data_IF_583173444087
#
_entry.id   IF_583173444087
#
_cell.length_a   1.000
_cell.length_b   1.000
_cell.length_c   1.000
_cell.angle_alpha   90.00
_cell.angle_beta   90.00
_cell.angle_gamma   90.00
#
_symmetry.space_group_name_H-M   'P 1'
#
loop_
_entity.id
_entity.type
_entity.pdbx_description
1 polymer ?
#
# COMPACT_ATOMS: atom_id res chain seq x y z
N UNK A 1 22.33 -3.78 17.81
CA UNK A 1 22.33 -3.69 16.54
C UNK A 1 21.57 -5.22 16.40
N UNK A 2 20.38 -5.06 16.39
CA UNK A 2 19.83 -6.37 16.16
C UNK A 2 20.14 -6.82 14.43
N UNK A 3 20.29 -8.13 14.27
CA UNK A 3 21.24 -9.27 13.19
C UNK A 3 19.38 -8.93 12.41
N UNK A 4 19.09 -8.14 12.07
CA UNK A 4 17.67 -8.24 11.13
C UNK A 4 18.39 -8.79 9.57
N UNK A 5 18.72 -10.42 9.58
CA UNK A 5 18.62 -11.07 8.00
C UNK A 5 17.38 -11.04 7.45
N UNK A 6 17.25 -10.79 6.18
CA UNK A 6 16.27 -11.38 5.37
C UNK A 6 16.32 -12.98 5.39
N UNK A 7 14.95 -12.88 5.49
CA UNK A 7 14.10 -14.00 5.64
C UNK A 7 13.42 -14.49 4.73
N UNK A 8 14.10 -15.69 4.15
CA UNK A 8 13.44 -16.50 2.80
C UNK A 8 12.16 -17.13 3.56
N UNK A 9 11.19 -17.14 3.05
CA UNK A 9 9.97 -17.70 2.83
C UNK A 9 9.78 -19.32 3.10
N UNK A 10 9.42 -20.15 3.64
CA UNK A 10 9.18 -21.70 3.39
C UNK A 10 7.82 -21.82 2.54
N UNK A 11 8.15 -22.78 1.64
CA UNK A 11 6.73 -22.97 0.76
C UNK A 11 5.18 -23.13 1.90
N UNK A 12 5.58 -23.53 2.93
CA UNK A 12 4.40 -23.70 3.65
C UNK A 12 3.97 -22.24 4.40
N UNK A 13 5.08 -21.16 4.62
CA UNK A 13 4.62 -19.81 4.68
C UNK A 13 4.53 -19.18 3.52
N UNK A 14 4.25 -19.32 2.19
CA UNK A 14 4.23 -18.57 1.01
C UNK A 14 2.46 -18.94 1.07
N UNK A 15 2.23 -20.50 1.28
CA UNK A 15 1.09 -21.06 1.15
C UNK A 15 -0.13 -19.86 2.17
N UNK A 16 0.44 -20.09 3.57
CA UNK A 16 -0.31 -19.42 4.51
C UNK A 16 -0.28 -17.96 3.99
N UNK A 17 1.10 -17.46 3.69
CA UNK A 17 0.60 -15.85 2.96
C UNK A 17 -0.18 -15.23 1.71
N UNK A 18 -0.36 -16.80 0.81
CA UNK A 18 -1.90 -16.52 0.10
C UNK A 18 -3.07 -16.76 0.45
N UNK A 19 -3.84 -17.22 1.50
CA UNK A 19 -4.06 -17.04 2.61
C UNK A 19 -4.69 -16.09 3.55
N UNK A 20 -4.14 -15.38 4.28
CA UNK A 20 -3.62 -13.93 4.67
C UNK A 20 -3.96 -12.81 3.59
N UNK A 21 -3.35 -12.83 2.48
CA UNK A 21 -3.13 -12.00 0.97
C UNK A 21 -4.38 -12.20 0.28
N UNK A 22 -5.41 -13.22 0.53
CA UNK A 22 -6.69 -13.30 0.03
C UNK A 22 -8.07 -13.16 1.05
N UNK A 23 -7.46 -12.65 2.33
CA UNK A 23 -8.69 -12.51 3.01
C UNK A 23 -8.48 -11.02 2.85
N UNK A 24 -7.33 -10.31 3.20
CA UNK A 24 -6.94 -8.95 2.90
C UNK A 24 -7.29 -8.31 1.54
N UNK A 25 -7.07 -9.11 0.32
CA UNK A 25 -7.89 -8.85 -0.92
C UNK A 25 -9.26 -8.50 -0.83
N UNK A 26 -9.75 -9.63 -0.33
CA UNK A 26 -11.22 -9.55 0.02
C UNK A 26 -11.71 -8.73 0.89
N UNK A 27 -10.73 -7.89 2.00
CA UNK A 27 -11.36 -6.56 2.68
C UNK A 27 -11.68 -5.76 2.15
N UNK A 28 -10.72 -5.48 1.49
CA UNK A 28 -10.11 -4.17 0.94
C UNK A 28 -11.45 -4.22 -0.37
N UNK A 29 -11.02 -4.85 -0.82
CA UNK A 29 -12.94 -4.99 -1.99
C UNK A 29 -14.30 -4.73 -1.55
N UNK A 30 -14.35 -5.40 0.13
CA UNK A 30 -15.53 -5.23 0.51
C UNK A 30 -15.34 -3.53 0.94
N UNK A 31 -14.33 -3.25 1.91
CA UNK A 31 -14.13 -1.58 2.15
C UNK A 31 -14.56 -1.15 0.80
N UNK A 32 -13.77 -1.15 -0.06
CA UNK A 32 -13.84 -0.07 -1.09
C UNK A 32 -15.45 -0.39 -1.72
N UNK A 33 -16.23 -1.41 -1.76
CA UNK A 33 -17.62 -1.34 -1.91
C UNK A 33 -18.78 -0.26 -1.36
N UNK A 34 -18.31 -0.23 -0.41
CA UNK A 34 -18.83 0.73 1.06
C UNK A 34 -18.41 2.49 0.97
N UNK A 35 -17.55 2.73 0.00
CA UNK A 35 -16.96 4.08 -0.30
C UNK A 35 -17.96 4.74 -1.17
N UNK A 36 -18.10 6.17 -0.24
CA UNK A 36 -19.59 6.46 -0.87
C UNK A 36 -19.45 7.90 -0.08
N UNK A 37 -19.89 9.09 -0.64
CA UNK A 37 -20.40 10.43 0.29
C UNK A 37 -21.06 10.13 1.56
N UNK A 38 -20.55 11.07 2.42
CA UNK A 38 -21.00 10.67 3.71
C UNK A 38 -20.74 9.61 5.07
N UNK A 39 -20.13 8.62 4.15
CA UNK A 39 -19.79 7.67 5.06
C UNK A 39 -18.40 8.10 6.17
N UNK A 40 -18.33 8.00 6.97
CA UNK A 40 -16.93 8.22 7.88
C UNK A 40 -16.00 7.19 7.63
N UNK A 41 -14.40 7.73 8.28
CA UNK A 41 -13.25 7.17 7.35
C UNK A 41 -13.41 5.75 9.04
N UNK A 42 -14.09 6.34 10.51
CA UNK A 42 -14.58 5.22 11.18
C UNK A 42 -14.97 4.10 10.55
N UNK A 43 -16.18 4.50 10.01
CA UNK A 43 -17.30 3.15 9.50
C UNK A 43 -16.50 2.54 8.37
N UNK A 44 -15.54 3.05 7.77
CA UNK A 44 -15.22 2.39 6.69
C UNK A 44 -13.90 0.80 7.73
N UNK A 45 -13.82 1.40 8.42
CA UNK A 45 -12.51 0.67 9.22
C UNK A 45 -13.29 -0.29 10.31
N UNK A 46 -14.59 0.34 10.72
CA UNK A 46 -15.22 -1.25 11.30
C UNK A 46 -16.00 -1.95 10.42
N UNK A 47 -16.31 -1.69 9.44
CA UNK A 47 -16.36 -2.51 8.00
C UNK A 47 -15.14 -3.67 7.88
N UNK A 48 -14.09 -3.03 7.65
CA UNK A 48 -12.91 -3.50 7.72
C UNK A 48 -12.54 -4.90 8.74
N UNK A 49 -12.65 -4.51 10.38
CA UNK A 49 -12.64 -4.83 11.35
C UNK A 49 -13.51 -6.28 11.03
N UNK A 50 -14.55 -6.25 11.26
CA UNK A 50 -15.83 -7.12 11.14
C UNK A 50 -15.58 -7.65 9.91
N UNK A 51 -14.81 -7.92 8.68
CA UNK A 51 -14.89 -8.54 7.70
C UNK A 51 -13.66 -9.20 7.83
N UNK A 52 -12.71 -8.94 8.65
CA UNK A 52 -11.56 -9.48 9.20
C UNK A 52 -12.12 -10.50 9.91
N UNK A 53 -12.69 -10.33 11.14
CA UNK A 53 -12.50 -11.54 12.41
C UNK A 53 -13.85 -12.60 11.57
N UNK A 54 -14.23 -12.48 10.71
CA UNK A 54 -14.99 -13.48 10.02
C UNK A 54 -14.28 -14.69 9.59
N UNK A 55 -13.36 -14.44 9.53
CA UNK A 55 -12.45 -15.53 8.87
C UNK A 55 -11.93 -16.10 10.60
N UNK A 56 -11.83 -17.16 10.77
CA UNK A 56 -11.30 -18.01 11.60
C UNK A 56 -9.86 -17.85 12.10
N UNK A 57 -9.50 -16.83 12.78
CA UNK A 57 -8.34 -17.30 13.10
C UNK A 57 -7.12 -15.82 12.33
N UNK A 58 -7.89 -15.32 11.45
CA UNK A 58 -7.82 -13.90 11.36
C UNK A 58 -7.94 -12.72 12.04
N UNK A 59 -6.86 -11.96 12.21
CA UNK A 59 -7.12 -10.78 12.72
C UNK A 59 -6.60 -9.49 11.95
N UNK A 60 -6.32 -8.55 12.22
CA UNK A 60 -6.51 -7.27 12.00
C UNK A 60 -4.67 -6.97 12.11
N UNK A 61 -3.52 -6.95 11.09
CA UNK A 61 -2.07 -6.51 11.51
C UNK A 61 -1.60 -5.53 12.04
N UNK A 62 -2.49 -4.26 11.93
CA UNK A 62 -2.37 -2.97 12.36
C UNK A 62 -2.76 -2.77 13.70
N UNK A 63 -3.86 -3.30 14.13
CA UNK A 63 -4.55 -2.68 15.48
C UNK A 63 -3.69 -3.19 16.39
N UNK A 64 -3.56 -2.19 17.37
CA UNK A 64 -2.44 -2.39 18.55
C UNK A 64 -1.14 -2.81 18.01
N UNK A 65 -0.45 -2.16 16.65
CA UNK A 65 0.61 -2.37 16.72
C UNK A 65 1.06 -1.27 16.86
N UNK A 66 2.61 -1.75 17.65
CA UNK A 66 3.49 -0.49 17.72
C UNK A 66 4.91 -0.37 16.92
N UNK A 67 5.02 0.64 15.78
CA UNK A 67 6.40 0.42 15.52
C UNK A 67 7.36 1.27 16.51
N UNK A 68 8.51 0.69 15.96
CA UNK A 68 9.88 1.42 17.14
C UNK A 68 9.36 2.94 16.83
N UNK A 69 9.74 3.88 17.96
CA UNK A 69 9.79 5.15 18.24
C UNK A 69 8.28 5.88 18.41
N UNK A 70 7.16 5.08 17.97
CA UNK A 70 5.88 5.34 18.30
C UNK A 70 5.08 5.77 19.77
N UNK A 71 4.31 6.95 19.72
CA UNK A 71 4.24 6.83 21.41
C UNK A 71 3.23 5.64 22.30
N UNK A 72 2.19 6.04 21.09
CA UNK A 72 1.51 4.85 21.63
C UNK A 72 1.20 3.69 20.44
N UNK A 73 0.46 2.10 20.28
CA UNK A 73 -0.23 1.62 19.16
C UNK A 73 -1.18 2.25 18.54
N UNK A 74 -0.93 1.68 17.37
CA UNK A 74 -1.88 2.28 16.39
C UNK A 74 -3.35 1.76 16.60
N UNK A 75 -4.61 2.42 16.56
CA UNK A 75 -5.78 2.35 17.31
C UNK A 75 -6.72 1.65 16.25
N UNK A 76 -6.41 1.59 14.84
CA UNK A 76 -7.86 0.90 13.71
C UNK A 76 -6.99 -0.15 13.11
N UNK A 77 -7.79 -0.87 12.72
CA UNK A 77 -7.77 -2.25 11.46
C UNK A 77 -6.82 -1.65 10.16
N UNK A 78 -7.54 -0.27 10.04
CA UNK A 78 -6.64 0.54 8.13
C UNK A 78 -6.06 1.49 8.40
N UNK A 79 -5.09 2.00 7.91
CA UNK A 79 -4.61 3.08 7.82
C UNK A 79 -5.71 3.75 6.88
N UNK A 80 -6.45 4.84 7.12
CA UNK A 80 -7.14 5.43 5.89
C UNK A 80 -6.94 7.06 5.51
N UNK A 81 -5.80 7.18 4.61
CA UNK A 81 -5.44 8.31 4.29
C UNK A 81 -6.51 8.86 3.18
N UNK A 82 -6.62 10.43 3.60
CA UNK A 82 -7.21 10.81 2.71
C UNK A 82 -6.79 12.15 2.15
N UNK A 83 -6.85 12.63 0.73
CA UNK A 83 -6.25 13.87 -0.10
C UNK A 83 -5.04 13.64 0.28
N UNK A 84 -4.65 15.03 1.15
CA UNK A 84 -3.17 15.49 1.52
C UNK A 84 -2.47 14.45 2.15
N UNK A 85 -3.18 13.84 3.12
CA UNK A 85 -2.50 12.14 3.60
C UNK A 85 -2.04 11.04 2.78
N UNK A 86 -0.95 11.12 2.98
CA UNK A 86 -0.19 10.34 2.14
C UNK A 86 -0.23 8.87 2.81
N UNK A 87 0.16 8.47 4.02
CA UNK A 87 0.29 7.10 4.87
C UNK A 87 -0.30 7.04 6.24
N UNK A 88 -0.62 6.05 6.83
CA UNK A 88 -0.67 6.06 8.28
C UNK A 88 -1.96 6.81 8.73
N UNK A 89 -2.98 7.50 7.95
CA UNK A 89 -3.97 7.75 8.21
C UNK A 89 -5.22 7.28 9.03
N UNK A 90 -4.92 8.16 10.73
CA UNK A 90 -6.15 7.50 11.81
C UNK A 90 -7.50 7.47 11.16
N UNK A 91 -8.70 6.63 11.22
CA UNK A 91 -9.77 6.52 11.33
C UNK A 91 -10.34 7.38 11.81
N UNK A 92 -11.22 8.34 11.70
CA UNK A 92 -12.08 9.34 12.10
C UNK A 92 -13.31 9.67 11.98
N UNK A 93 -14.10 11.04 12.09
CA UNK A 93 -15.23 11.30 11.85
C UNK A 93 -15.19 12.17 10.80
N UNK A 94 -14.31 12.02 9.81
CA UNK A 94 -14.20 12.95 8.58
C UNK A 94 -15.46 12.26 7.81
N UNK A 95 -15.96 13.22 7.19
CA UNK A 95 -16.91 12.09 6.07
C UNK A 95 -16.74 12.35 5.09
N UNK A 96 -15.86 11.41 4.22
CA UNK A 96 -16.13 11.51 2.73
C UNK A 96 -17.23 12.06 2.08
N UNK A 97 -16.40 13.10 1.50
CA UNK A 97 -17.27 14.44 -0.09
C UNK A 97 -16.29 13.82 -1.51
N UNK A 98 -17.34 14.22 -2.15
CA UNK A 98 -17.45 14.16 -3.95
C UNK A 98 -15.80 14.50 -4.20
N UNK A 99 -15.06 13.21 -5.02
CA UNK A 99 -13.50 14.01 -5.32
C UNK A 99 -12.26 13.35 -4.69
N UNK A 100 -13.09 13.62 -3.00
CA UNK A 100 -11.75 13.11 -2.10
C UNK A 100 -11.08 11.76 -3.04
N UNK A 101 -9.63 11.48 -3.23
CA UNK A 101 -8.87 10.45 -2.84
C UNK A 101 -8.76 10.16 -1.58
N UNK A 102 -9.01 8.74 -1.48
CA UNK A 102 -9.24 7.79 -0.23
C UNK A 102 -7.91 6.62 -0.37
N UNK A 103 -6.57 6.68 -0.04
CA UNK A 103 -5.95 5.08 0.45
C UNK A 103 -6.64 4.47 1.43
N UNK A 104 -6.99 3.04 1.40
CA UNK A 104 -6.94 2.04 2.14
C UNK A 104 -5.68 0.78 2.25
N UNK A 105 -5.15 1.04 3.33
CA UNK A 105 -4.08 0.49 3.32
C UNK A 105 -4.57 -0.24 5.11
N UNK A 106 -4.11 -1.85 4.68
CA UNK A 106 -4.21 -2.68 5.36
C UNK A 106 -3.03 -3.71 5.49
N UNK A 107 -3.53 -4.42 6.81
CA UNK A 107 -2.77 -5.71 6.69
C UNK A 107 -3.40 -6.65 8.31
N UNK A 108 -3.48 -7.94 7.24
CA UNK A 108 -3.90 -9.36 7.92
C UNK A 108 -3.13 -10.14 8.34
N UNK A 109 -2.96 -10.50 9.59
CA UNK A 109 -2.72 -11.88 10.64
C UNK A 109 -3.11 -13.45 10.10
N UNK A 110 -2.80 -14.23 9.45
CA UNK A 110 -3.40 -15.09 9.60
C UNK A 110 -2.69 -16.77 9.32
N UNK A 111 -2.63 -17.65 9.91
CA UNK A 111 -1.57 -18.87 10.24
C UNK A 111 -0.49 -18.01 10.86
N UNK A 112 -0.04 -16.79 11.60
CA UNK A 112 0.88 -16.72 12.02
C UNK A 112 1.84 -15.90 10.60
N UNK A 113 1.17 -15.68 9.59
CA UNK A 113 1.96 -15.03 8.38
C UNK A 113 1.23 -13.60 8.25
N UNK A 114 2.02 -12.71 8.14
CA UNK A 114 0.96 -11.28 8.05
C UNK A 114 1.14 -11.14 6.29
N UNK A 115 0.40 -10.59 6.22
CA UNK A 115 0.01 -9.91 4.30
C UNK A 115 -0.19 -8.06 4.65
N UNK A 116 0.06 -7.25 3.48
CA UNK A 116 0.25 -5.99 3.47
C UNK A 116 -0.16 -5.91 1.99
N UNK A 117 -1.48 -4.51 1.96
CA UNK A 117 -1.69 -4.12 0.73
C UNK A 117 -2.44 -2.90 1.07
N UNK A 118 -2.13 -1.45 0.06
CA UNK A 118 -2.95 -0.58 -0.38
C UNK A 118 -3.57 -0.61 -1.80
N UNK A 119 -4.89 0.37 -1.76
CA UNK A 119 -5.61 0.11 -3.21
C UNK A 119 -5.97 2.12 -2.49
N UNK A 120 -6.17 2.89 -3.66
CA UNK A 120 -6.70 4.41 -3.45
C UNK A 120 -7.67 4.52 -4.57
N UNK A 121 -8.90 5.05 -4.36
CA UNK A 121 -10.12 5.30 -4.49
C UNK A 121 -10.26 6.87 -4.57
N UNK A 122 -11.25 7.62 -6.11
CA UNK A 122 -11.89 8.38 -5.99
C UNK A 122 -13.01 8.44 -5.64
N UNK A 123 -13.37 9.15 -4.57
CA UNK A 123 -15.11 8.79 -4.44
C UNK A 123 -16.23 9.67 -5.55
N UNK A 124 -17.09 9.34 -5.88
CA UNK A 124 -18.14 9.85 -6.45
C UNK A 124 -19.48 10.18 -6.23
N UNK A 125 -20.41 10.10 -6.43
CA UNK A 125 -22.06 10.78 -6.03
C UNK A 125 -22.34 9.73 -5.69
N UNK A 126 -22.04 8.42 -6.08
CA UNK A 126 -23.14 7.15 -6.06
C UNK A 126 -21.82 5.89 -5.66
N UNK A 127 -20.82 6.39 -5.26
CA UNK A 127 -19.61 5.12 -4.87
C UNK A 127 -17.98 5.84 -5.21
N UNK A 128 -17.34 5.22 -5.86
CA UNK A 128 -15.74 5.40 -6.01
C UNK A 128 -15.63 5.03 -7.38
N UNK A 129 -14.06 5.88 -7.93
CA UNK A 129 -13.59 5.29 -9.23
C UNK A 129 -12.39 4.27 -8.69
N UNK A 130 -12.34 3.35 -9.02
CA UNK A 130 -11.22 2.50 -8.77
C UNK A 130 -10.08 2.13 -9.41
N UNK A 131 -8.70 1.79 -9.87
CA UNK A 131 -7.60 1.41 -10.99
C UNK A 131 -8.70 0.82 -11.69
N UNK A 132 -9.45 0.07 -11.51
CA UNK A 132 -9.62 -1.05 -12.81
C UNK A 132 -10.73 0.14 -14.00
N UNK A 133 -11.90 0.72 -12.92
CA UNK A 133 -12.38 1.35 -14.16
C UNK A 133 -11.26 2.24 -14.92
N UNK A 134 -10.27 3.02 -14.02
CA UNK A 134 -9.47 3.87 -14.87
C UNK A 134 -8.73 3.00 -16.16
N UNK A 135 -8.05 1.70 -15.67
CA UNK A 135 -7.64 1.18 -16.63
C UNK A 135 -8.65 1.06 -17.90
N UNK A 136 -10.18 0.92 -17.51
CA UNK A 136 -10.92 0.79 -19.01
C UNK A 136 -10.91 1.79 -19.43
N UNK A 137 -10.55 2.68 -18.89
CA UNK A 137 -10.80 4.06 -19.81
C UNK A 137 -9.28 3.95 -20.80
N UNK A 138 -8.43 3.89 -20.08
CA UNK A 138 -7.03 4.32 -20.82
C UNK A 138 -7.06 2.79 -22.15
N UNK A 139 -7.93 1.32 -22.07
CA UNK A 139 -8.19 0.59 -23.09
C UNK A 139 -8.81 1.07 -23.87
N UNK A 140 -10.31 1.86 -23.24
CA UNK A 140 -11.06 2.40 -24.37
C UNK A 140 -10.54 3.67 -25.05
N UNK A 141 -9.98 4.11 -25.20
CA UNK A 141 -8.85 5.44 -25.89
C UNK A 141 -9.77 6.24 -26.09
N UNK A 142 -11.10 6.29 -25.51
CA UNK A 142 -12.01 7.79 -25.79
C UNK A 142 -11.64 8.49 -24.78
N UNK A 143 -11.44 8.42 -23.44
CA UNK A 143 -11.71 9.59 -22.38
C UNK A 143 -10.77 9.96 -22.07
N UNK A 144 -10.25 11.12 -21.83
CA UNK A 144 -9.17 11.84 -21.56
C UNK A 144 -9.17 11.58 -19.97
N UNK A 145 -8.00 10.99 -19.24
CA UNK A 145 -8.38 11.11 -17.64
C UNK A 145 -8.04 12.61 -16.72
N UNK A 146 -8.57 12.74 -15.90
CA UNK A 146 -8.54 13.69 -15.26
C UNK A 146 -7.20 13.77 -14.23
N UNK A 147 -7.13 15.23 -13.26
CA UNK A 147 -5.47 15.31 -12.69
C UNK A 147 -5.47 13.86 -11.59
N UNK A 148 -6.69 13.53 -10.36
CA UNK A 148 -6.75 12.43 -10.00
C UNK A 148 -6.90 11.58 -10.28
N UNK A 149 -7.20 10.86 -11.11
CA UNK A 149 -7.48 9.49 -12.18
C UNK A 149 -5.76 8.96 -12.60
N UNK A 150 -4.95 10.59 -13.21
CA UNK A 150 -3.79 9.96 -13.87
C UNK A 150 -2.75 10.18 -12.57
N UNK A 151 -3.22 10.87 -11.33
CA UNK A 151 -2.46 10.45 -9.73
C UNK A 151 -2.57 8.91 -9.75
N UNK A 152 -3.36 8.21 -9.59
CA UNK A 152 -3.86 6.77 -9.08
C UNK A 152 -3.32 6.23 -10.72
N UNK A 153 -3.07 6.03 -11.89
CA UNK A 153 -2.97 5.43 -12.75
C UNK A 153 -1.13 5.50 -13.09
N UNK A 154 -0.62 6.78 -12.35
CA UNK A 154 1.06 6.67 -12.15
C UNK A 154 1.37 6.09 -11.15
N UNK A 155 0.92 5.99 -10.31
CA UNK A 155 1.52 5.47 -9.10
C UNK A 155 0.70 3.49 -8.64
N UNK A 156 -0.30 3.58 -9.77
CA UNK A 156 -0.29 1.87 -9.88
C UNK A 156 0.47 1.30 -10.81
N UNK A 157 0.38 2.15 -12.13
CA UNK A 157 1.37 1.49 -12.96
C UNK A 157 2.78 1.10 -12.28
N UNK A 158 3.37 2.00 -11.62
CA UNK A 158 4.80 2.48 -11.15
C UNK A 158 4.72 1.25 -10.09
N UNK A 159 3.96 0.81 -9.57
CA UNK A 159 3.76 -0.35 -8.30
C UNK A 159 3.86 -1.78 -9.33
N UNK A 160 3.06 -1.88 -10.36
CA UNK A 160 3.00 -2.64 -11.31
C UNK A 160 4.89 -3.17 -11.89
N UNK A 161 5.41 -2.16 -12.32
CA UNK A 161 6.69 -2.17 -12.98
C UNK A 161 7.51 -2.83 -12.00
N UNK A 162 7.80 -2.23 -10.37
CA UNK A 162 8.15 -2.42 -9.88
C UNK A 162 7.61 -4.27 -9.41
N UNK A 163 7.08 -4.09 -9.37
CA UNK A 163 6.46 -6.08 -8.78
C UNK A 163 7.25 -7.00 -9.81
N UNK A 164 6.85 -6.59 -11.69
CA UNK A 164 7.76 -6.86 -12.44
C UNK A 164 9.04 -7.25 -12.23
N UNK A 165 9.39 -6.25 -11.90
CA UNK A 165 11.68 -6.11 -11.98
C UNK A 165 11.89 -7.05 -10.30
N UNK A 166 11.06 -7.51 -9.51
CA UNK A 166 10.96 -7.86 -8.22
C UNK A 166 11.48 -9.99 -9.11
N UNK A 167 12.93 -10.05 -9.43
CA UNK A 167 13.26 -11.21 -10.16
C UNK A 167 14.35 -11.85 -9.15
N UNK A 168 14.36 -12.95 -9.41
CA UNK A 168 15.43 -13.84 -8.68
C UNK A 168 16.84 -13.54 -9.51
N UNK A 169 18.15 -12.81 -8.43
CA UNK A 169 19.31 -12.19 -8.92
C UNK A 169 19.07 -10.85 -9.16
N UNK A 170 18.20 -10.50 -9.30
CA UNK A 170 17.95 -9.10 -9.59
C UNK A 170 18.67 -8.44 -7.88
N UNK A 171 18.51 -7.30 -8.27
CA UNK A 171 18.80 -6.31 -6.53
C UNK A 171 17.43 -5.60 -6.10
N UNK A 172 17.22 -5.38 -5.06
CA UNK A 172 16.24 -4.40 -4.57
C UNK A 172 15.71 -3.10 -5.31
N UNK A 173 17.86 -2.36 -5.64
CA UNK A 173 18.27 -1.29 -6.73
C UNK A 173 16.82 -1.52 -7.91
N UNK A 174 16.92 -2.31 -8.53
CA UNK A 174 16.22 -2.20 -10.15
C UNK A 174 14.72 -2.63 -10.22
N UNK A 175 13.82 -2.75 -8.48
CA UNK A 175 12.94 -2.68 -8.25
C UNK A 175 12.78 -0.98 -8.02
N UNK A 176 13.45 -0.45 -7.45
CA UNK A 176 13.70 1.16 -7.56
C UNK A 176 13.54 2.21 -8.41
N UNK A 177 14.53 1.55 -9.70
CA UNK A 177 15.14 2.05 -11.01
C UNK A 177 13.11 1.95 -11.68
N UNK A 178 13.01 1.02 -11.56
CA UNK A 178 11.63 0.55 -12.78
C UNK A 178 10.54 1.20 -12.13
N UNK A 179 10.25 1.27 -10.57
CA UNK A 179 9.44 2.29 -10.20
C UNK A 179 9.54 3.80 -10.89
N UNK A 180 10.76 4.84 -10.87
CA UNK A 180 10.78 5.63 -10.75
C UNK A 180 11.15 6.23 -11.95
N UNK A 181 11.31 5.56 -12.58
CA UNK A 181 11.11 5.35 -14.51
C UNK A 181 9.78 5.60 -14.91
N UNK A 182 8.52 5.02 -14.25
CA UNK A 182 7.18 4.79 -14.16
C UNK A 182 6.60 6.34 -14.27
N UNK A 183 7.19 7.11 -13.24
CA UNK A 183 6.91 8.43 -12.60
C UNK A 183 7.29 9.85 -13.71
N UNK A 184 6.71 10.57 -13.59
CA UNK A 184 6.86 11.63 -14.69
C UNK A 184 7.66 12.31 -13.72
N UNK A 185 8.63 13.33 -14.21
CA UNK A 185 9.42 14.28 -13.44
C UNK A 185 8.12 15.72 -12.43
N UNK A 186 7.13 15.74 -12.77
CA UNK A 186 6.39 16.33 -12.09
C UNK A 186 5.17 15.97 -11.01
N UNK A 187 5.65 14.66 -10.78
CA UNK A 187 5.42 14.20 -9.39
C UNK A 187 6.49 14.23 -8.45
N UNK A 188 5.83 14.57 -7.25
CA UNK A 188 6.35 13.79 -5.89
C UNK A 188 6.89 12.13 -5.79
N UNK A 189 7.73 11.60 -5.64
CA UNK A 189 8.45 10.73 -4.94
C UNK A 189 8.58 10.81 -3.27
N UNK A 190 7.40 10.25 -2.71
CA UNK A 190 7.82 9.76 -0.94
C UNK A 190 9.09 9.11 -0.66
N UNK A 191 9.90 9.84 -0.07
CA UNK A 191 11.31 9.27 -0.05
C UNK A 191 11.81 9.08 1.65
N UNK A 192 11.04 9.27 2.39
CA UNK A 192 10.92 8.89 3.94
C UNK A 192 9.73 7.36 4.59
N UNK A 193 9.35 6.73 3.59
CA UNK A 193 8.62 5.68 3.07
C UNK A 193 8.96 4.82 2.03
N UNK A 194 8.74 3.64 2.43
CA UNK A 194 9.25 2.41 1.28
C UNK A 194 9.00 1.01 1.59
N UNK A 195 8.81 0.58 0.51
CA UNK A 195 8.44 -1.19 0.82
C UNK A 195 9.43 -1.86 1.35
N UNK A 196 9.31 -2.44 2.16
CA UNK A 196 9.99 -3.79 2.51
C UNK A 196 9.42 -5.12 2.30
N UNK A 197 10.64 -6.01 3.83
CA UNK A 197 10.08 -7.24 3.86
C UNK A 197 8.97 -7.38 4.71
N UNK A 198 8.15 -8.54 4.41
CA UNK A 198 7.15 -8.51 5.15
C UNK A 198 7.01 -10.18 5.20
N UNK A 199 5.98 -11.04 6.30
CA UNK A 199 5.20 -12.36 6.59
C UNK A 199 4.93 -12.61 7.80
N UNK A 200 6.46 -12.32 8.81
CA UNK A 200 6.74 -12.89 9.78
C UNK A 200 6.33 -11.65 11.10
N UNK A 201 6.50 -10.64 10.10
CA UNK A 201 6.57 -9.18 11.44
C UNK A 201 5.59 -8.39 9.89
N UNK A 202 4.83 -7.44 10.58
CA UNK A 202 4.96 -6.40 9.47
C UNK A 202 5.73 -5.71 8.81
N UNK A 203 7.02 -4.89 9.51
CA UNK A 203 7.98 -4.42 9.10
C UNK A 203 9.55 -5.58 8.58
N UNK A 204 9.98 -6.31 7.85
CA UNK A 204 11.41 -7.04 7.95
C UNK A 204 11.85 -6.60 6.96
N UNK A 205 13.33 -6.82 6.90
CA UNK A 205 14.57 -6.54 5.82
C UNK A 205 14.08 -7.07 4.42
N UNK A 206 14.20 -6.58 3.27
CA UNK A 206 15.55 -5.84 3.21
C UNK A 206 14.02 -4.73 3.14
N UNK A 207 14.65 -2.47 3.15
CA UNK A 207 14.23 -1.79 2.92
C UNK A 207 14.08 -1.45 1.19
N UNK A 208 12.92 -1.31 0.61
CA UNK A 208 13.23 -1.31 -0.90
C UNK A 208 12.10 0.03 -1.61
N UNK A 209 13.17 1.30 -1.50
CA UNK A 209 12.96 2.47 -2.35
C UNK A 209 12.11 2.92 -3.37
N UNK A 210 11.54 3.58 -3.37
CA UNK A 210 10.46 4.05 -4.56
C UNK A 210 11.78 4.87 -5.53
N UNK A 211 12.75 5.33 -5.01
CA UNK A 211 13.52 6.50 -5.84
C UNK A 211 14.42 5.61 -5.92
N UNK A 212 15.58 6.05 -6.79
CA UNK A 212 17.17 6.18 -6.84
C UNK A 212 17.61 6.95 -5.97
N UNK A 213 18.50 5.77 -5.16
CA UNK A 213 18.90 5.88 -3.50
C UNK A 213 20.72 6.10 -3.88
N UNK A 214 20.91 5.02 -5.16
CA UNK A 214 22.30 4.68 -5.55
C UNK A 214 22.88 3.49 -4.56
N UNK A 215 22.36 3.08 -4.11
CA UNK A 215 22.44 1.89 -3.10
C UNK A 215 21.97 0.89 -3.83
N UNK A 216 22.65 -0.31 -4.40
CA UNK A 216 23.08 -1.26 -4.89
C UNK A 216 21.58 -2.42 -3.75
N UNK A 217 21.55 -2.23 -2.46
CA UNK A 217 20.53 -2.92 -1.89
C UNK A 217 20.80 -4.46 -1.80
N UNK A 218 20.42 -5.27 -1.41
CA UNK A 218 20.55 -6.58 -1.22
C UNK A 218 20.26 -7.84 -3.04
N UNK A 219 20.57 -8.74 -2.92
CA UNK A 219 20.27 -9.66 -4.00
C UNK A 219 19.35 -10.17 -3.32
N UNK A 220 17.83 -10.64 -4.25
CA UNK A 220 16.73 -10.65 -4.17
C UNK A 220 16.86 -12.87 -4.62
N UNK A 221 16.28 -13.72 -4.03
CA UNK A 221 16.12 -14.98 -3.91
C UNK A 221 14.75 -15.63 -3.92
N UNK A 222 14.52 -16.08 -4.45
CA UNK A 222 12.91 -16.93 -4.89
C UNK A 222 12.59 -17.38 -3.17
N UNK A 223 11.50 -16.98 -2.94
CA UNK A 223 10.81 -16.99 -1.55
C UNK A 223 11.11 -15.95 -0.70
N UNK A 224 12.01 -14.73 -1.54
CA UNK A 224 11.50 -13.24 -0.59
C UNK A 224 10.46 -12.66 -0.57
N UNK A 225 9.80 -12.45 -0.11
CA UNK A 225 8.27 -11.52 0.23
C UNK A 225 8.19 -10.52 0.84
N UNK A 226 8.36 -9.47 -0.08
CA UNK A 226 8.53 -8.44 -0.17
C UNK A 226 7.06 -6.90 -0.29
N UNK A 227 6.88 -6.02 0.50
CA UNK A 227 5.61 -5.23 0.02
C UNK A 227 6.32 -4.11 -0.87
N UNK A 228 5.55 -3.94 -2.12
CA UNK A 228 5.83 -2.80 -3.02
C UNK A 228 4.90 -1.83 -2.94
N UNK A 229 4.62 -1.12 -2.69
CA UNK A 229 4.54 0.17 -2.36
C UNK A 229 4.58 2.01 -2.71
N UNK A 230 4.59 2.11 -3.63
CA UNK A 230 4.92 3.37 -4.12
C UNK A 230 4.08 4.55 -3.68
N UNK A 231 4.35 5.84 -3.19
CA UNK A 231 3.82 6.57 -2.54
C UNK A 231 4.05 8.12 -3.61
N UNK A 232 2.93 8.35 -4.48
CA UNK A 232 3.23 9.79 -4.94
C UNK A 232 2.41 10.63 -5.00
N UNK A 233 2.82 11.89 -5.36
CA UNK A 233 2.16 13.01 -4.96
C UNK A 233 1.69 14.08 -6.40
N UNK A 234 0.90 14.92 -6.58
CA UNK A 234 1.25 15.73 -7.09
C UNK A 234 1.75 17.11 -6.87
N UNK A 235 2.66 17.14 -5.91
CA UNK A 235 3.30 18.67 -5.35
C UNK A 235 4.52 17.81 -4.73
N UNK A 236 4.87 18.40 -3.93
CA UNK A 236 6.36 18.36 -3.01
C UNK A 236 6.14 16.50 -2.44
N UNK A 237 7.83 16.06 -2.50
CA UNK A 237 7.71 15.27 -1.70
C UNK A 237 8.67 15.41 -0.38
N UNK A 238 7.95 16.56 0.02
CA UNK A 238 8.48 16.59 1.55
C UNK A 238 7.21 16.18 2.60
N UNK A 239 7.43 16.02 3.66
CA UNK A 239 6.15 15.41 4.49
C UNK A 239 6.46 15.84 5.91
N UNK A 240 5.22 16.37 5.98
CA UNK A 240 4.99 16.60 7.53
C UNK A 240 4.04 15.74 8.37
N UNK A 241 4.16 15.57 9.55
CA UNK A 241 3.62 14.95 10.04
C UNK A 241 2.28 15.66 11.19
N UNK A 242 1.03 15.06 11.31
CA UNK A 242 -0.19 15.39 12.02
C UNK A 242 0.18 15.20 13.60
N UNK A 243 -0.60 15.97 14.77
CA UNK A 243 -0.65 15.94 16.22
C UNK A 243 -0.53 14.66 16.73
N UNK A 244 -1.20 14.04 16.14
CA UNK A 244 -1.46 12.59 16.24
C UNK A 244 -0.41 11.16 16.20
N UNK A 245 0.83 11.71 15.78
CA UNK A 245 1.69 10.96 15.45
C UNK A 245 2.28 10.08 14.91
N UNK A 246 1.45 10.18 13.98
CA UNK A 246 1.02 9.09 13.02
C UNK A 246 0.63 9.35 11.21
N UNK A 247 -0.08 10.19 11.18
CA UNK A 247 -0.64 10.59 9.85
C UNK A 247 0.45 11.35 9.21
N UNK A 248 0.98 11.00 7.86
CA UNK A 248 1.92 12.06 7.19
C UNK A 248 1.25 12.56 6.29
N UNK A 249 1.50 13.62 6.17
CA UNK A 249 0.62 14.58 5.06
C UNK A 249 1.87 15.25 4.05
N UNK A 250 1.63 15.54 2.68
CA UNK A 250 2.46 16.48 2.21
C UNK A 250 2.43 17.65 2.79
N UNK A 251 3.38 18.29 2.48
CA UNK A 251 3.87 19.27 3.15
C UNK A 251 3.10 20.87 2.40
N UNK A 252 3.51 20.77 1.18
CA UNK A 252 2.35 21.82 0.25
C UNK A 252 0.68 21.20 0.21
N UNK A 253 0.21 20.14 1.38
CA UNK A 253 -1.24 19.68 1.02
C UNK A 253 -1.53 19.58 -0.62
N UNK A 254 -0.46 18.99 -0.91
CA UNK A 254 -1.05 18.50 -2.42
C UNK A 254 -1.28 16.96 -2.81
N UNK A 255 -2.73 16.25 -3.30
CA UNK A 255 -2.98 15.21 -3.72
C UNK A 255 -1.77 14.18 -3.60
N UNK A 256 -2.50 13.09 -2.88
CA UNK A 256 -1.17 11.83 -2.74
C UNK A 256 -1.78 10.59 -3.07
N UNK A 257 -1.21 9.51 -3.25
CA UNK A 257 -1.83 8.24 -3.74
C UNK A 257 -0.67 7.03 -3.27
N UNK A 258 -1.21 5.96 -2.94
CA UNK A 258 -0.55 4.87 -2.81
C UNK A 258 -1.14 3.58 -2.93
N UNK A 259 -0.79 2.18 -3.61
CA UNK A 259 -0.97 1.00 -3.98
C UNK A 259 0.10 0.63 -3.75
N UNK A 260 -0.10 -1.04 -3.26
CA UNK A 260 0.09 -1.66 -2.36
C UNK A 260 0.28 -2.90 -2.79
N UNK A 261 1.31 -4.20 -2.94
CA UNK A 261 0.69 -5.43 -3.08
C UNK A 261 2.17 -6.48 -2.14
N UNK A 262 1.71 -6.81 -1.11
CA UNK A 262 2.69 -8.27 -1.23
C UNK A 262 2.77 -8.95 -2.06
N UNK A 263 4.11 -9.43 -2.32
CA UNK A 263 4.87 -10.27 -3.31
C UNK A 263 5.50 -11.15 -2.92
N UNK A 264 5.49 -12.24 -3.37
CA UNK A 264 6.72 -13.15 -3.33
C UNK A 264 7.35 -13.41 -4.39
N UNK A 265 9.24 -12.79 -4.53
CA UNK A 265 9.92 -13.01 -5.29
C UNK A 265 10.19 -14.14 -6.35
N UNK A 266 10.26 -14.63 -7.55
CA UNK A 266 9.69 -15.59 -8.55
C UNK A 266 11.14 -15.61 -9.75
N UNK A 267 11.97 -16.53 -10.69
CA UNK A 267 12.17 -16.43 -11.55
C UNK A 267 11.87 -15.56 -12.63
N UNK A 268 10.42 -15.24 -12.69
CA UNK A 268 9.62 -14.51 -13.89
C UNK A 268 9.09 -12.97 -13.50
N UNK A 269 9.36 -12.49 -12.17
CA UNK A 269 8.67 -11.29 -11.34
C UNK A 269 8.27 -11.66 -10.27
N UNK A 270 7.58 -10.70 -9.55
CA UNK A 270 7.23 -10.60 -7.98
C UNK A 270 5.73 -11.64 -8.58
N UNK A 271 4.85 -12.62 -7.71
CA UNK A 271 4.02 -13.18 -7.89
C UNK A 271 3.17 -12.13 -6.67
N UNK A 272 2.26 -12.26 -6.87
CA UNK A 272 1.54 -11.64 -6.15
C UNK A 272 0.69 -11.87 -4.92
N UNK A 273 0.42 -12.09 -3.72
CA UNK A 273 -0.45 -12.55 -2.84
C UNK A 273 -1.47 -12.07 -2.43
N UNK A 274 -1.58 -11.12 -2.60
CA UNK A 274 -2.93 -9.77 -2.02
C UNK A 274 -3.67 -9.98 -3.48
N UNK A 275 -4.36 -10.81 -4.30
CA UNK A 275 -5.48 -10.77 -5.17
C UNK A 275 -6.77 -11.64 -4.55
#
# INVERSE_FOLDING_TARGET
MSNNKIKIKTPEDIDNLRQSGHILAQTLRHVVSHVRPNISSNELDDIAYDYIIKHDGAVPAFLDYQPYGAEYPFPASLCISINDAIVHGIPDKYRLQIGDIVSLDGGVKYKGMISDAAVSVIVTDTGCITIKDILNKVESSKVEMDEKEKLLYVTYKSMMAGIHAAKTNNYVSDISKTIAKEIPANYGVIKIFAGHGVGYHVHEEPYVPNYIDGVKGSLMKSGLVLAIEPMITLGTDEVDFLSDGYTAVTADRSLAAHFEHTIVVTDNGGDILTI
#
